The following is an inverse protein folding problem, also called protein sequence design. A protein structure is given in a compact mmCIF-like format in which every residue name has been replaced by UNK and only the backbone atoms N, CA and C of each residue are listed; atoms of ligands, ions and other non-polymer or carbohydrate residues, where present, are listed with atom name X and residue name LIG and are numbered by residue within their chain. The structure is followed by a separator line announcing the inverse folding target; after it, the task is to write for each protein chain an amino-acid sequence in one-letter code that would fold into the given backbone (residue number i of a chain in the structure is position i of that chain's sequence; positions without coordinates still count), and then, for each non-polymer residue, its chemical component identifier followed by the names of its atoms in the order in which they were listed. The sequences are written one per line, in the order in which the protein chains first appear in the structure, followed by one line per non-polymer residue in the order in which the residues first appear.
data_IF_117730328248
#
_entry.id   IF_117730328248
#
_cell.length_a   1.000
_cell.length_b   1.000
_cell.length_c   1.000
_cell.angle_alpha   90.00
_cell.angle_beta   90.00
_cell.angle_gamma   90.00
#
_symmetry.space_group_name_H-M   'P 1'
#
loop_
_entity.id
_entity.type
_entity.pdbx_description
1 polymer ?
#
# COMPACT_ATOMS: atom_id res chain seq x y z
N UNK A 1 2.78 26.96 4.80
CA UNK A 1 2.96 28.56 4.82
C UNK A 1 3.87 28.71 5.65
N UNK A 2 3.78 28.49 7.03
CA UNK A 2 4.62 28.58 8.43
C UNK A 2 6.46 28.28 7.66
N UNK A 3 6.42 26.89 7.24
CA UNK A 3 7.79 26.77 7.31
C UNK A 3 8.31 27.15 6.18
N UNK A 4 7.57 27.81 5.08
CA UNK A 4 8.46 28.02 3.90
C UNK A 4 8.81 29.26 4.45
N UNK A 5 7.88 30.40 4.80
CA UNK A 5 8.87 32.01 5.41
C UNK A 5 9.66 31.72 6.72
N UNK A 6 9.61 30.78 7.33
CA UNK A 6 10.55 30.06 8.50
C UNK A 6 11.88 30.24 7.77
N UNK A 7 11.91 29.64 6.62
CA UNK A 7 13.05 29.08 5.66
C UNK A 7 13.40 30.59 4.99
N UNK A 8 12.27 31.39 4.05
CA UNK A 8 12.86 32.61 3.56
C UNK A 8 13.64 33.01 4.77
N UNK A 9 13.13 33.64 5.96
CA UNK A 9 13.72 34.73 6.62
C UNK A 9 14.85 34.17 7.64
N UNK A 10 15.28 32.79 8.04
CA UNK A 10 16.72 32.23 8.48
C UNK A 10 17.61 32.27 6.92
N UNK A 11 17.35 32.47 6.01
CA UNK A 11 18.45 33.00 4.71
C UNK A 11 18.29 34.69 4.77
N UNK A 12 17.62 35.01 5.92
CA UNK A 12 17.95 37.21 6.06
C UNK A 12 17.41 37.13 4.48
N UNK A 13 16.39 36.73 3.34
CA UNK A 13 15.53 36.72 2.83
C UNK A 13 13.82 37.33 3.30
N UNK A 14 13.91 38.18 2.65
CA UNK A 14 12.01 39.38 2.73
C UNK A 14 11.48 38.37 1.71
N UNK A 15 9.76 38.48 1.67
CA UNK A 15 9.40 38.15 0.02
C UNK A 15 8.54 38.98 -0.37
N UNK A 16 8.23 39.85 0.79
CA UNK A 16 7.59 41.78 0.27
C UNK A 16 6.31 41.90 -0.36
N UNK A 17 5.83 40.55 -1.19
CA UNK A 17 4.98 40.43 -1.90
C UNK A 17 3.71 39.56 -2.03
N UNK A 18 3.74 39.09 -0.14
CA UNK A 18 2.75 37.73 0.23
C UNK A 18 1.12 38.34 -0.16
N UNK A 19 0.48 37.73 -1.09
CA UNK A 19 -0.87 37.66 -1.12
C UNK A 19 -1.39 35.77 -1.82
N UNK A 20 -2.41 36.19 -2.08
CA UNK A 20 -3.23 35.06 -1.81
C UNK A 20 -2.88 34.22 -3.57
N UNK A 21 -2.47 35.05 -4.82
CA UNK A 21 -2.00 34.71 -5.77
C UNK A 21 -0.73 34.33 -5.99
N UNK A 22 0.13 34.93 -5.15
CA UNK A 22 1.42 33.71 -4.82
C UNK A 22 1.02 33.04 -3.71
N UNK A 23 0.34 32.50 -3.77
CA UNK A 23 0.28 30.73 -2.76
C UNK A 23 -0.14 29.72 -3.31
N UNK A 24 0.03 28.81 -4.10
CA UNK A 24 -0.06 28.09 -4.81
C UNK A 24 -0.56 26.75 -4.66
N UNK A 25 -1.56 26.00 -4.35
CA UNK A 25 -1.76 24.68 -3.45
C UNK A 25 -1.61 23.65 -4.31
N UNK A 26 -1.05 22.53 -4.39
CA UNK A 26 -0.54 21.60 -4.97
C UNK A 26 -2.01 20.43 -5.18
N UNK A 27 -2.01 20.31 -6.19
CA UNK A 27 -3.18 19.22 -6.50
C UNK A 27 -2.73 17.31 -5.91
N UNK A 28 -1.15 17.64 -5.82
CA UNK A 28 -1.14 15.85 -5.35
C UNK A 28 -0.52 16.51 -3.42
N UNK A 29 -1.12 15.79 -2.40
CA UNK A 29 -0.80 16.14 -1.35
C UNK A 29 -0.90 17.09 -0.26
N UNK A 30 -1.94 18.16 -1.13
CA UNK A 30 -2.13 19.30 -0.52
C UNK A 30 -1.32 20.30 0.26
N UNK A 31 -0.11 20.50 -0.29
CA UNK A 31 0.70 21.35 -0.27
C UNK A 31 0.79 22.78 -0.28
N UNK A 32 1.39 23.48 0.56
CA UNK A 32 1.34 24.90 0.11
C UNK A 32 2.61 25.26 -0.49
N UNK A 33 2.98 25.82 -1.33
CA UNK A 33 4.31 26.29 -2.35
C UNK A 33 4.21 27.92 -2.40
N UNK A 34 5.00 28.40 -2.15
CA UNK A 34 5.41 30.13 -2.03
C UNK A 34 5.76 30.56 -3.54
N UNK A 35 5.04 31.18 -4.26
CA UNK A 35 6.13 31.67 -6.02
C UNK A 35 6.36 33.32 -5.62
N UNK A 36 6.84 33.93 -6.78
CA UNK A 36 6.76 34.77 -7.17
C UNK A 36 7.86 35.56 -6.03
N UNK A 37 9.34 35.76 -6.06
CA UNK A 37 10.11 36.14 -5.21
C UNK A 37 10.66 37.59 -5.85
N UNK A 38 10.07 38.05 -6.73
CA UNK A 38 10.80 39.36 -7.87
C UNK A 38 10.97 40.15 -6.89
N UNK A 39 9.77 41.02 -5.76
CA UNK A 39 10.39 41.85 -5.20
C UNK A 39 11.29 40.70 -3.70
N UNK A 40 12.06 40.48 -3.58
CA UNK A 40 12.22 39.50 -2.43
C UNK A 40 13.67 40.54 -2.44
N UNK A 41 13.53 40.78 -1.36
CA UNK A 41 15.06 41.71 -0.61
C UNK A 41 16.25 40.53 0.40
N UNK A 42 17.04 40.90 0.55
CA UNK A 42 17.92 40.65 0.83
C UNK A 42 19.09 41.63 1.93
N UNK A 43 20.15 41.68 2.81
CA UNK A 43 21.06 42.19 2.94
C UNK A 43 22.16 42.57 1.94
N UNK A 44 22.11 41.43 1.16
CA UNK A 44 22.88 41.62 -0.24
C UNK A 44 22.70 41.95 -1.43
N UNK A 45 21.45 41.82 -1.88
CA UNK A 45 20.88 42.72 -3.01
C UNK A 45 19.88 43.47 -3.06
N UNK A 46 20.04 44.55 -3.14
CA UNK A 46 18.57 46.03 -3.55
C UNK A 46 18.31 45.93 -4.31
N UNK A 47 16.93 45.14 -4.54
CA UNK A 47 16.08 45.19 -6.15
C UNK A 47 14.97 46.34 -5.58
N UNK A 48 14.88 46.71 -6.89
CA UNK A 48 13.58 47.94 -6.59
C UNK A 48 12.22 47.39 -5.78
N UNK A 49 12.13 47.32 -5.31
CA UNK A 49 11.02 46.75 -3.87
C UNK A 49 9.46 47.10 -4.55
N UNK A 50 8.72 46.45 -5.39
CA UNK A 50 7.12 46.49 -5.58
C UNK A 50 6.75 45.63 -4.22
N UNK A 51 5.39 46.09 -4.30
CA UNK A 51 4.36 45.56 -3.73
C UNK A 51 2.86 45.90 -4.04
N UNK A 52 2.21 44.61 -3.63
CA UNK A 52 0.44 45.19 -3.41
C UNK A 52 -0.20 45.80 -2.44
N UNK A 53 -1.03 46.42 -3.32
CA UNK A 53 -1.46 47.71 -2.24
C UNK A 53 -2.52 47.27 -1.29
N UNK A 54 -2.82 46.10 -1.43
CA UNK A 54 -4.09 45.48 -0.44
C UNK A 54 -3.25 44.73 0.61
N UNK A 55 -1.70 44.05 0.41
CA UNK A 55 -1.33 43.12 1.34
C UNK A 55 0.15 44.01 2.36
N UNK A 56 0.20 44.62 1.67
CA UNK A 56 1.62 46.10 1.92
C UNK A 56 1.65 46.38 3.02
N UNK A 57 2.62 45.83 3.97
CA UNK A 57 3.00 46.64 5.07
C UNK A 57 2.89 48.39 5.12
N UNK A 58 2.59 49.13 5.81
CA UNK A 58 3.00 50.66 5.98
C UNK A 58 4.08 50.58 5.65
N UNK A 59 5.20 50.17 6.43
CA UNK A 59 6.39 50.70 6.19
C UNK A 59 7.32 50.40 4.86
N UNK A 60 6.54 49.67 3.87
CA UNK A 60 6.77 49.50 2.56
C UNK A 60 6.00 50.61 1.95
N UNK A 61 4.78 51.14 2.06
CA UNK A 61 4.21 52.27 1.88
C UNK A 61 5.03 53.57 1.73
N UNK A 62 5.91 53.33 2.45
CA UNK A 62 6.48 54.96 3.24
C UNK A 62 8.21 54.78 2.86
N UNK A 63 8.58 53.26 2.03
CA UNK A 63 9.81 52.98 1.76
C UNK A 63 11.12 53.27 2.93
N UNK A 64 10.89 53.19 3.68
CA UNK A 64 11.39 53.00 4.90
C UNK A 64 11.94 51.83 5.06
N UNK A 65 13.04 51.46 4.16
CA UNK A 65 13.71 50.43 4.20
C UNK A 65 14.47 49.59 5.37
N UNK A 66 14.83 50.49 6.12
CA UNK A 66 15.70 50.12 7.27
C UNK A 66 14.22 49.70 8.47
N UNK A 67 13.27 49.64 8.58
CA UNK A 67 11.94 48.83 9.20
C UNK A 67 11.83 47.61 8.95
N UNK A 68 12.23 46.90 7.61
CA UNK A 68 12.08 45.69 6.77
C UNK A 68 12.49 44.66 7.66
N UNK A 69 11.69 43.66 8.24
CA UNK A 69 11.94 42.58 8.76
C UNK A 69 11.09 41.34 8.28
N UNK A 70 11.40 40.12 9.39
CA UNK A 70 10.25 39.18 9.32
C UNK A 70 8.56 40.31 9.30
N UNK A 71 8.59 40.84 10.40
CA UNK A 71 7.56 41.66 11.02
C UNK A 71 6.69 42.02 9.72
N UNK A 72 7.40 42.60 8.43
CA UNK A 72 6.68 43.01 7.30
C UNK A 72 5.86 42.11 6.22
N UNK A 73 6.83 41.04 6.49
CA UNK A 73 6.03 39.41 5.49
C UNK A 73 4.44 38.93 6.31
N UNK A 74 5.00 39.11 8.02
CA UNK A 74 4.37 39.13 9.10
C UNK A 74 2.97 39.78 8.89
N UNK A 75 2.71 41.18 8.32
CA UNK A 75 1.86 41.80 7.97
C UNK A 75 0.93 41.45 7.57
N UNK A 76 1.43 40.94 5.81
CA UNK A 76 0.86 40.93 4.66
C UNK A 76 0.06 39.27 5.34
N UNK A 77 1.15 38.55 5.72
CA UNK A 77 -0.12 37.27 6.58
C UNK A 77 -0.96 37.28 7.04
N UNK A 78 -0.71 38.65 8.08
CA UNK A 78 -1.95 38.70 9.07
C UNK A 78 -3.22 39.38 8.08
N UNK A 79 -3.11 40.20 7.16
CA UNK A 79 -3.80 40.48 6.12
C UNK A 79 -4.87 39.37 5.14
N UNK A 80 -3.57 38.21 4.89
CA UNK A 80 -4.66 37.15 4.15
C UNK A 80 -5.26 36.36 5.48
N UNK A 81 -4.23 35.80 6.47
CA UNK A 81 -5.17 35.19 7.61
C UNK A 81 -6.29 36.12 7.89
N UNK A 82 -7.40 36.77 8.34
CA UNK A 82 -8.30 38.06 8.10
C UNK A 82 -8.96 37.51 6.94
N UNK A 83 -8.46 37.63 5.87
CA UNK A 83 -9.64 37.93 5.04
C UNK A 83 -10.12 36.39 4.46
N UNK A 84 -9.50 35.36 5.38
CA UNK A 84 -9.87 33.89 5.11
C UNK A 84 -10.14 33.16 6.48
N UNK A 85 -10.49 34.01 7.66
CA UNK A 85 -11.11 33.45 8.89
C UNK A 85 -10.27 32.77 9.20
N UNK A 86 -8.69 32.75 8.76
CA UNK A 86 -8.38 31.44 9.42
C UNK A 86 -7.27 31.74 10.83
N UNK A 87 -7.49 32.53 11.40
CA UNK A 87 -7.04 33.29 12.76
C UNK A 87 -8.29 33.74 13.76
N UNK A 88 -7.70 33.84 15.08
CA UNK A 88 -8.97 34.58 15.86
C UNK A 88 -8.40 36.18 15.38
N UNK A 89 -9.22 37.22 15.73
CA UNK A 89 -9.46 38.46 15.21
C UNK A 89 -7.82 38.98 16.26
N UNK A 90 -7.89 38.78 17.58
CA UNK A 90 -6.70 39.54 18.55
C UNK A 90 -5.60 39.21 18.17
N UNK A 91 -5.43 37.94 17.48
CA UNK A 91 -4.17 37.10 16.79
C UNK A 91 -3.76 38.58 15.27
N UNK A 92 -4.78 38.41 14.38
CA UNK A 92 -4.60 39.01 13.15
C UNK A 92 -4.70 40.13 13.44
N UNK A 93 -5.15 40.72 14.63
CA UNK A 93 -4.90 42.21 15.13
C UNK A 93 -3.52 42.63 15.23
N UNK A 94 -3.11 41.70 15.97
CA UNK A 94 -1.69 41.50 16.68
C UNK A 94 -0.93 41.71 15.23
N UNK A 95 -0.78 41.14 14.60
CA UNK A 95 0.05 40.89 12.73
C UNK A 95 -0.02 41.90 12.04
N UNK A 96 -1.31 43.05 11.93
CA UNK A 96 -1.99 43.65 11.40
C UNK A 96 -1.19 45.25 12.19
N UNK A 97 -0.99 45.61 12.62
CA UNK A 97 -0.30 46.55 13.92
C UNK A 97 0.63 47.96 13.06
N UNK A 98 0.40 49.38 12.89
CA UNK A 98 0.89 49.93 12.42
C UNK A 98 2.85 49.51 12.46
N UNK A 99 2.91 49.81 13.59
CA UNK A 99 4.42 49.31 14.29
C UNK A 99 4.92 48.02 14.02
N UNK A 100 5.80 48.01 12.92
CA UNK A 100 6.07 46.53 13.02
C UNK A 100 6.79 46.13 14.28
N UNK A 101 7.10 46.41 15.37
CA UNK A 101 7.55 46.37 16.78
C UNK A 101 7.24 45.78 16.92
N UNK A 102 5.29 46.13 16.86
CA UNK A 102 4.50 45.44 18.04
C UNK A 102 3.55 44.46 17.20
N UNK A 103 3.91 43.77 16.16
CA UNK A 103 4.13 43.06 15.91
C UNK A 103 4.71 41.58 16.02
N UNK A 104 4.19 40.18 15.52
CA UNK A 104 4.76 39.31 16.19
C UNK A 104 6.28 39.26 15.72
N UNK A 105 7.50 38.90 15.61
CA UNK A 105 9.12 39.26 15.57
C UNK A 105 8.98 38.26 14.87
N UNK A 106 8.85 36.77 14.60
CA UNK A 106 9.42 35.94 13.84
C UNK A 106 7.46 35.12 13.52
N UNK A 107 7.81 33.94 12.51
CA UNK A 107 6.78 33.01 12.06
C UNK A 107 6.88 32.03 12.92
N UNK A 108 7.73 32.18 14.03
CA UNK A 108 7.54 30.84 14.80
C UNK A 108 6.90 31.56 15.99
N UNK A 109 6.68 32.87 16.47
CA UNK A 109 6.24 33.46 17.32
C UNK A 109 4.58 33.92 17.23
N UNK A 110 4.26 33.82 15.80
CA UNK A 110 2.61 33.78 15.39
C UNK A 110 2.00 32.27 15.23
N UNK A 111 3.09 31.22 14.71
CA UNK A 111 2.45 29.78 15.17
C UNK A 111 2.33 29.58 16.27
N UNK A 112 3.35 29.77 17.20
CA UNK A 112 2.81 29.36 18.99
C UNK A 112 1.38 29.94 19.34
N UNK A 113 1.49 31.24 19.10
CA UNK A 113 0.26 31.68 19.24
C UNK A 113 -1.13 31.72 19.31
N UNK A 114 -0.88 31.11 17.79
CA UNK A 114 -2.54 29.99 17.10
C UNK A 114 -2.26 29.21 17.86
N UNK A 115 -1.38 28.20 18.01
CA UNK A 115 -1.32 26.58 18.49
C UNK A 115 -2.18 26.87 20.04
N UNK A 116 -1.59 28.05 21.02
CA UNK A 116 -2.20 28.39 22.42
C UNK A 116 -3.63 28.40 22.48
N UNK A 117 -4.11 29.47 21.33
CA UNK A 117 -5.54 29.66 21.14
C UNK A 117 -6.67 28.53 20.41
N UNK A 118 -6.16 27.45 20.69
CA UNK A 118 -6.64 26.34 20.34
C UNK A 118 -6.91 25.24 21.73
N UNK A 119 -5.77 25.43 22.19
CA UNK A 119 -5.79 25.01 23.78
C UNK A 119 -7.01 25.37 24.63
N UNK A 120 -7.28 26.70 24.81
CA UNK A 120 -7.78 27.61 25.38
C UNK A 120 -9.47 27.30 25.57
N UNK A 121 -9.50 26.87 23.60
CA UNK A 121 -11.12 26.67 23.69
C UNK A 121 -11.78 25.21 24.00
N UNK A 122 -10.81 24.76 24.68
CA UNK A 122 -11.16 23.50 25.01
C UNK A 122 -11.62 23.67 26.49
N UNK A 123 -11.02 23.95 27.07
CA UNK A 123 -11.02 24.23 28.78
C UNK A 123 -12.84 24.50 28.87
N UNK A 124 -13.06 25.52 28.49
CA UNK A 124 -14.11 26.79 28.58
C UNK A 124 -15.46 26.26 28.31
N UNK A 125 -15.79 25.07 27.04
CA UNK A 125 -16.77 24.71 26.84
C UNK A 125 -17.58 22.97 27.42
N UNK A 126 -16.78 22.53 28.12
CA UNK A 126 -17.67 21.04 29.09
C UNK A 126 -18.78 21.58 30.09
N UNK A 127 -18.86 23.41 30.54
CA UNK A 127 -19.46 22.93 31.21
C UNK A 127 -21.34 23.26 31.17
N UNK A 128 -21.39 23.86 29.75
CA UNK A 128 -22.52 24.07 28.85
C UNK A 128 -22.86 23.07 28.01
N UNK A 129 -22.53 22.66 27.52
CA UNK A 129 -22.41 21.72 26.52
C UNK A 129 -23.02 19.76 26.96
N UNK A 130 -22.47 19.88 28.22
CA UNK A 130 -23.22 18.61 28.60
C UNK A 130 -24.93 17.95 28.43
N UNK A 131 -25.09 18.96 29.00
CA UNK A 131 -26.99 18.75 29.01
C UNK A 131 -27.93 19.34 28.14
N UNK A 132 -27.37 19.64 26.74
CA UNK A 132 -27.82 20.04 25.53
C UNK A 132 -27.32 18.79 24.01
N UNK A 133 -25.88 18.34 24.99
CA UNK A 133 -25.26 17.09 24.59
C UNK A 133 -25.89 15.74 24.38
N UNK A 134 -26.26 15.64 25.66
CA UNK A 134 -26.95 14.26 25.82
C UNK A 134 -28.34 14.09 24.97
N UNK A 135 -29.25 15.21 25.05
CA UNK A 135 -30.57 15.10 24.00
C UNK A 135 -30.38 15.04 22.40
N UNK A 136 -29.11 15.66 22.11
CA UNK A 136 -28.77 15.81 20.71
C UNK A 136 -27.81 14.39 19.93
N UNK A 137 -27.48 13.56 21.27
CA UNK A 137 -26.60 12.63 20.51
C UNK A 137 -27.83 11.44 20.89
N UNK A 138 -28.81 11.45 21.92
CA UNK A 138 -29.99 10.75 21.03
C UNK A 138 -30.51 10.90 19.87
N UNK A 139 -30.60 12.04 19.31
CA UNK A 139 -31.27 11.90 17.98
C UNK A 139 -30.47 12.01 16.94
N UNK A 140 -29.27 12.15 16.98
CA UNK A 140 -27.92 11.96 16.14
C UNK A 140 -27.23 10.47 15.95
N UNK A 141 -27.60 10.23 17.33
CA UNK A 141 -27.40 8.44 17.31
C UNK A 141 -28.13 7.59 16.24
N UNK A 142 -29.99 8.27 16.24
CA UNK A 142 -30.82 8.01 15.97
C UNK A 142 -31.44 8.18 14.14
N UNK A 143 -30.25 8.99 13.53
CA UNK A 143 -30.40 9.66 12.19
C UNK A 143 -29.42 9.37 11.39
N UNK A 144 -28.51 9.49 11.80
CA UNK A 144 -26.95 8.90 11.26
C UNK A 144 -25.66 10.31 10.30
N UNK A 145 -24.47 9.53 10.44
CA UNK A 145 -23.29 9.57 10.26
C UNK A 145 -23.43 8.56 8.86
N UNK A 146 -24.06 9.10 7.59
CA UNK A 146 -23.31 8.74 6.20
C UNK A 146 -22.17 8.94 6.08
N UNK A 147 -21.39 8.00 6.01
CA UNK A 147 -19.90 8.13 5.18
C UNK A 147 -20.66 8.37 3.83
N UNK A 148 -19.33 9.30 3.17
CA UNK A 148 -19.60 9.13 1.47
C UNK A 148 -19.43 8.20 0.84
N UNK A 149 -20.20 7.00 0.47
CA UNK A 149 -19.71 6.00 0.21
C UNK A 149 -18.54 6.57 -1.18
N UNK A 150 -17.71 5.67 -1.08
CA UNK A 150 -16.65 5.47 -2.29
C UNK A 150 -17.87 4.76 -3.43
N UNK A 151 -17.60 5.36 -5.00
CA UNK A 151 -18.13 5.01 -5.76
C UNK A 151 -18.40 3.22 -5.81
N UNK A 152 -19.15 2.41 -5.98
CA UNK A 152 -19.36 1.06 -5.97
C UNK A 152 -18.09 0.44 -6.82
N UNK A 153 -16.94 -0.34 -6.12
CA UNK A 153 -16.18 -0.76 -7.15
C UNK A 153 -17.27 -2.15 -7.97
N UNK A 154 -16.78 -2.41 -9.19
CA UNK A 154 -17.78 -3.40 -9.78
C UNK A 154 -17.61 -4.90 -8.96
N UNK A 155 -18.43 -5.56 -8.96
CA UNK A 155 -18.34 -6.71 -8.07
C UNK A 155 -16.97 -7.27 -8.60
N UNK A 156 -16.02 -8.18 -7.89
CA UNK A 156 -15.29 -8.48 -8.52
C UNK A 156 -15.50 -10.09 -9.14
N UNK A 157 -15.13 -10.82 -9.88
CA UNK A 157 -15.41 -12.17 -10.11
C UNK A 157 -15.45 -13.05 -9.11
N UNK A 158 -16.04 -14.39 -9.05
CA UNK A 158 -16.22 -15.51 -7.91
C UNK A 158 -15.01 -15.59 -7.64
N UNK A 159 -14.02 -15.69 -6.20
CA UNK A 159 -12.94 -15.96 -5.78
C UNK A 159 -12.01 -15.29 -5.98
N UNK A 160 -12.68 -13.90 -6.26
CA UNK A 160 -11.12 -12.75 -6.11
C UNK A 160 -11.51 -11.61 -5.37
N UNK A 161 -10.21 -10.67 -5.02
CA UNK A 161 -10.38 -10.03 -4.13
C UNK A 161 -10.92 -8.59 -4.62
N UNK A 162 -11.88 -8.06 -4.32
CA UNK A 162 -12.20 -6.71 -4.92
C UNK A 162 -10.89 -5.57 -4.89
N UNK A 163 -10.12 -6.24 -5.53
CA UNK A 163 -8.91 -5.18 -5.22
C UNK A 163 -7.88 -5.19 -6.82
N UNK A 164 -7.42 -3.65 -7.84
CA UNK A 164 -7.54 -3.92 -8.92
C UNK A 164 -5.85 -3.42 -8.82
N UNK A 165 -4.92 -4.33 -9.62
CA UNK A 165 -3.69 -3.94 -9.75
C UNK A 165 -3.18 -3.97 -11.09
N UNK A 166 -2.95 -3.07 -11.39
CA UNK A 166 -2.01 -2.51 -13.08
C UNK A 166 -0.92 -3.40 -13.00
N UNK A 167 -0.57 -4.07 -13.80
CA UNK A 167 0.48 -5.20 -14.35
C UNK A 167 1.88 -4.71 -15.31
N UNK A 168 0.63 -3.49 -15.64
CA UNK A 168 2.42 -3.28 -16.84
C UNK A 168 2.10 -1.77 -17.27
N UNK A 169 2.84 -1.52 -17.97
CA UNK A 169 2.70 0.26 -18.61
C UNK A 169 1.73 0.57 -19.59
N UNK A 170 1.17 -0.54 -20.21
CA UNK A 170 -0.08 -0.84 -21.13
C UNK A 170 -1.40 0.09 -20.41
N UNK A 171 -0.80 -0.31 -18.94
CA UNK A 171 -2.41 -0.28 -18.35
C UNK A 171 -3.08 -1.68 -17.66
N UNK A 172 -3.14 -2.70 -18.03
CA UNK A 172 -3.39 -3.66 -17.84
C UNK A 172 -4.12 -3.90 -16.49
N UNK A 173 -5.12 -4.53 -15.92
CA UNK A 173 -5.13 -4.51 -14.41
C UNK A 173 -5.66 -5.93 -14.24
N UNK A 174 -5.39 -6.64 -12.94
CA UNK A 174 -5.67 -7.96 -12.61
C UNK A 174 -6.48 -7.92 -11.14
N UNK A 175 -7.34 -8.74 -11.01
CA UNK A 175 -8.01 -9.23 -9.59
C UNK A 175 -7.52 -10.26 -9.24
N UNK A 176 -6.27 -10.24 -7.61
CA UNK A 176 -5.90 -11.27 -6.99
C UNK A 176 -7.20 -12.25 -6.54
N UNK A 177 -6.07 -13.72 -6.63
CA UNK A 177 -7.45 -15.32 -6.02
C UNK A 177 -7.84 -14.59 -4.14
N UNK A 178 -8.90 -14.94 -3.62
CA UNK A 178 -9.39 -14.89 -2.40
C UNK A 178 -8.48 -14.79 -1.44
N UNK A 179 -7.64 -16.62 -1.58
CA UNK A 179 -6.70 -17.09 -0.52
C UNK A 179 -5.66 -18.11 -1.98
N UNK A 180 -4.71 -18.58 -1.57
CA UNK A 180 -3.33 -19.16 -1.66
C UNK A 180 -3.81 -20.57 -2.44
N UNK A 181 -3.85 -20.63 -3.37
CA UNK A 181 -4.28 -22.34 -4.14
C UNK A 181 -4.08 -22.94 -3.40
N UNK A 182 -5.08 -24.49 -3.08
CA UNK A 182 -4.91 -25.35 -2.25
C UNK A 182 -5.92 -26.47 -3.32
N UNK A 183 -5.40 -27.69 -3.39
CA UNK A 183 -5.74 -29.08 -3.47
C UNK A 183 -5.65 -30.05 -2.99
N UNK A 184 -7.25 -30.49 -3.09
CA UNK A 184 -7.11 -32.33 -2.35
C UNK A 184 -7.43 -33.51 -3.18
N UNK A 185 -6.27 -34.26 -3.22
CA UNK A 185 -6.01 -35.70 -3.80
C UNK A 185 -7.63 -36.40 -3.66
N UNK A 186 -7.99 -36.44 -2.84
CA UNK A 186 -8.76 -37.47 -2.38
C UNK A 186 -9.92 -37.14 -2.79
N UNK A 187 -10.41 -35.98 -3.64
CA UNK A 187 -11.54 -36.06 -3.80
C UNK A 187 -11.36 -34.96 -5.72
N UNK A 188 -10.27 -35.08 -5.71
CA UNK A 188 -9.57 -34.19 -6.94
C UNK A 188 -10.33 -32.63 -7.30
N UNK A 189 -10.10 -32.06 -6.25
CA UNK A 189 -10.35 -30.45 -6.13
C UNK A 189 -9.71 -29.37 -5.90
N UNK A 190 -9.47 -28.58 -6.71
CA UNK A 190 -8.99 -27.58 -6.48
C UNK A 190 -9.79 -26.03 -5.55
N UNK A 191 -9.17 -25.13 -4.81
CA UNK A 191 -9.79 -24.37 -4.25
C UNK A 191 -9.04 -23.21 -4.01
N UNK A 192 -9.09 -22.08 -3.92
CA UNK A 192 -8.55 -20.87 -2.58
C UNK A 192 -8.71 -21.08 -1.28
N UNK A 193 -7.83 -20.88 -0.74
CA UNK A 193 -7.94 -20.93 0.68
C UNK A 193 -8.92 -19.80 0.69
N UNK A 194 -9.60 -20.33 2.52
CA UNK A 194 -11.09 -19.73 2.88
C UNK A 194 -10.47 -17.70 3.11
N UNK A 195 -9.35 -18.06 4.21
CA UNK A 195 -9.09 -17.02 4.50
C UNK A 195 -7.52 -16.55 4.01
N UNK A 196 -7.09 -14.84 3.38
CA UNK A 196 -5.82 -15.02 2.71
C UNK A 196 -4.53 -15.41 3.72
N UNK A 197 -4.78 -15.49 5.10
CA UNK A 197 -3.64 -16.02 5.53
C UNK A 197 -3.78 -17.50 5.93
N UNK A 198 -4.66 -18.03 5.94
CA UNK A 198 -4.74 -19.78 5.74
C UNK A 198 -3.43 -20.03 4.84
N UNK A 199 -2.91 -21.07 5.62
CA UNK A 199 -1.68 -21.98 4.99
C UNK A 199 -1.66 -23.49 5.52
N UNK A 200 -1.46 -24.31 4.87
CA UNK A 200 -1.35 -25.80 5.26
C UNK A 200 -0.02 -26.08 6.45
N UNK A 201 1.11 -25.62 5.43
CA UNK A 201 2.62 -25.66 5.46
C UNK A 201 2.75 -26.46 6.08
N UNK A 202 3.69 -26.91 7.61
CA UNK A 202 3.55 -28.26 8.12
C UNK A 202 3.24 -29.21 8.30
N UNK A 203 1.44 -28.83 8.46
CA UNK A 203 0.62 -30.05 9.23
C UNK A 203 0.01 -31.25 8.24
N UNK A 204 0.17 -31.04 7.46
CA UNK A 204 -0.05 -32.56 6.45
C UNK A 204 1.21 -33.15 6.43
N UNK A 205 2.60 -33.23 7.38
CA UNK A 205 3.50 -34.24 7.28
C UNK A 205 4.38 -34.97 6.18
N UNK A 206 3.67 -34.29 4.72
CA UNK A 206 4.30 -34.14 3.02
C UNK A 206 5.37 -35.55 3.17
N UNK A 207 3.31 -36.63 3.04
CA UNK A 207 3.94 -37.95 2.50
C UNK A 207 4.23 -38.13 1.52
N UNK A 208 5.38 -38.51 1.54
CA UNK A 208 6.02 -39.70 0.11
C UNK A 208 5.10 -40.13 -0.46
N UNK A 209 3.46 -40.30 -0.04
CA UNK A 209 2.79 -41.77 -1.01
C UNK A 209 1.28 -41.13 -0.59
N UNK A 210 0.64 -41.73 -2.11
CA UNK A 210 -0.75 -41.16 -1.72
C UNK A 210 -1.67 -41.63 -1.07
N UNK A 211 -1.14 -43.02 -0.68
CA UNK A 211 -2.40 -43.40 0.01
C UNK A 211 -2.78 -43.00 1.38
N UNK A 212 -1.56 -41.95 1.84
CA UNK A 212 -1.44 -41.39 3.56
C UNK A 212 -1.97 -39.57 3.06
N UNK A 213 -2.05 -38.76 1.80
CA UNK A 213 -2.11 -37.84 1.55
C UNK A 213 -3.82 -37.35 1.26
N UNK A 214 -5.00 -37.37 2.67
CA UNK A 214 -6.47 -37.25 2.45
C UNK A 214 -6.52 -35.92 2.65
N UNK A 215 -5.54 -34.68 3.04
CA UNK A 215 -5.77 -33.69 3.20
C UNK A 215 -5.58 -32.16 2.07
N UNK A 216 -5.70 -30.97 2.43
CA UNK A 216 -5.26 -30.33 1.61
C UNK A 216 -3.74 -29.96 1.29
N UNK A 217 -3.27 -29.43 0.17
CA UNK A 217 -2.17 -29.20 -0.28
C UNK A 217 -2.00 -27.67 -0.25
N UNK A 218 -0.83 -27.24 -0.21
CA UNK A 218 -0.73 -25.65 -1.13
C UNK A 218 0.74 -25.21 -1.21
N UNK A 219 1.88 -26.13 -1.24
CA UNK A 219 2.95 -25.92 -1.72
C UNK A 219 3.32 -26.74 -3.02
N UNK A 220 3.28 -25.85 -4.00
CA UNK A 220 3.10 -27.01 -5.71
C UNK A 220 5.01 -26.87 -6.17
N UNK A 221 5.03 -27.98 -6.90
CA UNK A 221 5.69 -27.65 -7.84
C UNK A 221 5.56 -27.16 -9.05
N UNK A 222 6.44 -26.51 -10.07
CA UNK A 222 6.39 -25.16 -10.84
C UNK A 222 5.61 -25.97 -12.12
N UNK A 223 4.30 -25.70 -12.63
CA UNK A 223 3.89 -25.99 -14.04
C UNK A 223 3.14 -27.26 -13.80
N UNK A 224 2.82 -27.51 -12.63
CA UNK A 224 1.81 -28.91 -12.69
C UNK A 224 0.34 -28.79 -12.68
N UNK A 225 -0.15 -27.75 -13.57
CA UNK A 225 -1.61 -27.61 -14.35
C UNK A 225 -2.70 -28.82 -14.20
N UNK A 226 -1.96 -29.77 -15.01
CA UNK A 226 -2.95 -30.82 -14.97
C UNK A 226 -3.34 -31.41 -16.43
N UNK A 227 -3.05 -30.63 -17.31
CA UNK A 227 -3.52 -30.60 -18.39
C UNK A 227 -2.38 -31.64 -19.68
N UNK A 228 -2.82 -31.89 -19.91
CA UNK A 228 -1.79 -32.82 -21.44
C UNK A 228 -2.32 -32.06 -22.40
N UNK A 229 -0.71 -31.68 -22.77
CA UNK A 229 -0.05 -30.76 -24.45
C UNK A 229 1.08 -31.74 -24.53
N UNK A 230 1.15 -33.42 -24.05
CA UNK A 230 2.30 -33.91 -24.64
C UNK A 230 3.51 -34.31 -23.81
N UNK A 231 3.39 -33.61 -22.49
CA UNK A 231 3.97 -34.70 -21.36
C UNK A 231 3.76 -35.71 -20.82
N UNK A 232 4.60 -36.43 -20.24
CA UNK A 232 4.30 -37.83 -19.61
C UNK A 232 3.80 -37.86 -18.50
N UNK A 233 3.56 -36.08 -17.81
CA UNK A 233 3.27 -36.60 -16.14
C UNK A 233 2.54 -35.62 -16.28
N UNK A 234 0.95 -35.24 -15.56
CA UNK A 234 0.12 -34.07 -15.36
C UNK A 234 -0.25 -34.17 -14.44
N UNK A 235 -0.69 -33.07 -13.79
CA UNK A 235 -1.25 -32.84 -12.15
C UNK A 235 -0.15 -32.90 -11.39
N UNK A 236 0.01 -32.09 -9.55
CA UNK A 236 0.61 -31.95 -8.92
C UNK A 236 1.38 -33.30 -8.36
N UNK A 237 0.82 -34.08 -8.74
CA UNK A 237 1.58 -35.45 -8.48
C UNK A 237 2.12 -36.45 -9.58
N UNK A 238 3.38 -35.81 -9.68
CA UNK A 238 3.94 -36.78 -10.26
C UNK A 238 4.24 -38.04 -9.82
N UNK A 239 3.87 -39.24 -10.43
CA UNK A 239 4.99 -40.70 -10.23
C UNK A 239 6.39 -40.47 -10.18
N UNK A 240 6.93 -40.80 -9.27
CA UNK A 240 8.28 -40.80 -9.73
C UNK A 240 8.52 -42.43 -10.53
N UNK A 241 8.37 -42.60 -11.82
CA UNK A 241 8.79 -44.07 -12.51
C UNK A 241 9.22 -43.75 -13.76
N UNK A 242 10.20 -44.07 -14.24
CA UNK A 242 10.64 -44.10 -15.38
C UNK A 242 11.23 -45.79 -15.18
N UNK A 243 11.20 -46.48 -14.17
CA UNK A 243 11.47 -47.87 -14.67
C UNK A 243 9.94 -48.62 -13.35
N UNK A 244 10.28 -49.64 -14.51
CA UNK A 244 8.79 -50.56 -14.59
C UNK A 244 8.70 -51.21 -12.59
N UNK A 245 8.12 -50.76 -11.86
CA UNK A 245 7.29 -51.77 -10.95
C UNK A 245 5.97 -50.84 -10.83
N UNK A 246 4.73 -51.20 -10.53
CA UNK A 246 3.39 -51.26 -10.72
C UNK A 246 2.80 -50.70 -9.28
N UNK A 247 3.56 -49.76 -8.25
CA UNK A 247 2.50 -49.56 -7.06
C UNK A 247 3.31 -47.78 -7.28
N UNK A 248 1.97 -47.61 -7.27
CA UNK A 248 1.94 -46.05 -7.58
C UNK A 248 2.12 -45.23 -6.15
N UNK A 249 3.70 -44.78 -6.66
CA UNK A 249 3.98 -43.36 -5.77
C UNK A 249 3.85 -42.14 -5.97
N UNK A 250 3.27 -41.53 -5.44
CA UNK A 250 2.75 -40.25 -5.53
C UNK A 250 3.62 -38.95 -4.57
N UNK A 251 3.75 -38.12 -5.44
CA UNK A 251 4.76 -36.81 -4.63
C UNK A 251 3.83 -35.28 -5.08
N UNK A 252 3.66 -34.82 -4.14
CA UNK A 252 3.59 -33.50 -4.43
C UNK A 252 4.68 -32.36 -4.31
N UNK A 253 6.14 -33.40 -4.84
CA UNK A 253 7.58 -32.37 -5.37
C UNK A 253 7.34 -32.89 -7.14
N UNK A 254 8.13 -31.99 -7.66
CA UNK A 254 8.39 -32.59 -9.31
C UNK A 254 9.26 -33.30 -8.93
N UNK A 255 9.72 -33.85 -10.63
CA UNK A 255 10.77 -34.32 -10.75
C UNK A 255 11.12 -33.96 -11.75
N UNK A 256 12.78 -34.14 -11.11
CA UNK A 256 13.96 -33.06 -11.81
C UNK A 256 14.03 -33.57 -13.39
N UNK A 257 13.74 -34.91 -14.02
CA UNK A 257 14.22 -35.34 -15.23
C UNK A 257 12.92 -35.12 -15.97
N UNK A 258 11.36 -34.68 -15.67
CA UNK A 258 10.82 -34.61 -16.44
C UNK A 258 10.07 -33.62 -16.94
N UNK A 259 9.69 -32.90 -18.18
CA UNK A 259 9.79 -32.11 -18.93
C UNK A 259 8.30 -31.22 -18.25
N UNK A 260 8.97 -30.63 -17.44
CA UNK A 260 7.28 -29.23 -16.84
C UNK A 260 7.13 -28.32 -17.50
N UNK A 261 7.37 -28.38 -18.79
CA UNK A 261 6.47 -27.57 -19.81
C UNK A 261 5.71 -28.39 -20.57
N UNK A 262 4.88 -27.53 -20.87
CA UNK A 262 4.25 -27.44 -22.13
C UNK A 262 4.87 -27.23 -23.56
N UNK A 263 3.88 -27.94 -25.20
CA UNK A 263 4.45 -27.27 -25.99
C UNK A 263 4.92 -26.10 -26.12
N UNK A 264 4.41 -25.33 -25.93
CA UNK A 264 4.61 -23.64 -25.76
C UNK A 264 5.25 -22.80 -24.34
N UNK A 265 5.65 -23.89 -23.42
CA UNK A 265 6.71 -23.15 -22.49
C UNK A 265 5.80 -22.29 -21.21
N UNK A 266 4.17 -22.43 -21.23
CA UNK A 266 3.44 -21.75 -20.51
C UNK A 266 2.92 -22.70 -19.83
N UNK A 267 3.28 -23.10 -18.37
CA UNK A 267 3.07 -23.95 -17.53
C UNK A 267 2.37 -23.23 -16.31
N UNK A 268 0.82 -23.21 -16.56
CA UNK A 268 0.17 -22.00 -15.77
C UNK A 268 -0.62 -23.30 -14.46
N UNK A 269 -0.90 -23.10 -13.15
CA UNK A 269 -1.63 -23.01 -12.90
C UNK A 269 -3.35 -22.80 -12.67
N UNK A 270 -3.18 -22.18 -13.96
CA UNK A 270 -4.77 -21.48 -14.00
C UNK A 270 -5.68 -22.51 -14.93
N UNK A 271 -5.29 -23.11 -15.65
CA UNK A 271 -6.01 -24.23 -16.19
C UNK A 271 -6.94 -25.12 -15.68
N UNK A 272 -6.85 -24.98 -14.37
CA UNK A 272 -7.80 -26.02 -13.84
C UNK A 272 -9.33 -25.47 -13.36
N UNK A 273 -10.25 -26.21 -13.16
CA UNK A 273 -11.47 -25.19 -12.58
C UNK A 273 -11.24 -25.70 -10.66
N UNK A 274 -11.43 -24.61 -10.59
CA UNK A 274 -11.10 -24.03 -9.16
C UNK A 274 -13.01 -24.02 -8.37
N UNK A 275 -13.07 -24.39 -7.65
CA UNK A 275 -14.48 -24.81 -6.87
C UNK A 275 -15.20 -23.53 -6.42
N UNK A 276 -13.93 -22.95 -5.90
CA UNK A 276 -14.56 -21.16 -5.25
C UNK A 276 -14.01 -20.25 -5.76
N UNK A 277 -13.99 -20.49 -7.21
CA UNK A 277 -13.04 -19.41 -7.81
C UNK A 277 -14.09 -19.69 -9.39
N UNK A 278 -14.89 -19.50 -9.19
CA UNK A 278 -16.48 -20.03 -10.23
C UNK A 278 -16.34 -21.18 -11.29
N UNK A 279 -15.56 -22.19 -10.62
CA UNK A 279 -15.29 -23.53 -11.23
C UNK A 279 -15.21 -23.68 -12.60
N UNK A 280 -14.40 -22.81 -13.51
CA UNK A 280 -14.34 -22.91 -14.72
C UNK A 280 -12.96 -22.77 -15.32
N UNK A 281 -12.51 -23.93 -16.38
CA UNK A 281 -10.96 -24.06 -16.47
C UNK A 281 -10.77 -22.41 -17.26
N UNK A 282 -9.50 -22.26 -17.01
CA UNK A 282 -8.82 -21.49 -18.20
C UNK A 282 -9.06 -19.73 -17.71
N UNK A 283 -9.84 -19.37 -16.76
CA UNK A 283 -10.20 -18.34 -15.74
C UNK A 283 -9.35 -17.78 -15.11
N UNK A 284 -8.34 -18.23 -14.63
CA UNK A 284 -7.23 -18.04 -13.92
C UNK A 284 -6.00 -18.22 -14.30
N UNK A 285 -4.80 -17.42 -13.76
CA UNK A 285 -3.21 -17.85 -14.18
C UNK A 285 -2.45 -17.17 -12.96
N UNK A 286 -1.23 -17.22 -13.48
CA UNK A 286 0.05 -17.04 -12.70
C UNK A 286 0.11 -15.48 -13.20
N UNK A 287 0.86 -14.89 -12.59
CA UNK A 287 2.07 -13.47 -12.88
C UNK A 287 2.97 -13.97 -13.63
N UNK A 288 3.34 -13.15 -14.55
CA UNK A 288 4.78 -13.25 -14.96
C UNK A 288 5.94 -12.87 -14.20
N UNK A 289 7.37 -13.05 -14.68
CA UNK A 289 7.99 -12.50 -13.30
C UNK A 289 8.18 -10.70 -13.94
N UNK A 290 7.66 -10.01 -15.13
CA UNK A 290 7.76 -8.87 -15.07
C UNK A 290 6.39 -8.39 -15.28
N UNK A 291 5.53 -8.74 -14.65
CA UNK A 291 4.30 -8.35 -14.24
C UNK A 291 4.31 -8.27 -12.52
N UNK A 292 4.94 -9.26 -11.57
CA UNK A 292 5.36 -9.25 -10.80
C UNK A 292 6.61 -7.97 -10.17
N UNK A 293 7.41 -7.74 -10.85
CA UNK A 293 8.50 -6.67 -10.72
C UNK A 293 7.75 -5.60 -10.87
N UNK A 294 6.77 -5.40 -11.85
CA UNK A 294 6.28 -3.91 -12.38
C UNK A 294 5.47 -3.75 -10.99
N UNK A 295 4.12 -4.73 -10.07
CA UNK A 295 3.61 -4.56 -9.28
C UNK A 295 4.39 -3.82 -7.71
N UNK A 296 5.47 -4.54 -7.81
CA UNK A 296 6.56 -4.20 -6.76
C UNK A 296 7.36 -3.34 -6.75
N UNK A 297 8.07 -2.98 -7.55
CA UNK A 297 8.82 -2.09 -8.11
C UNK A 297 8.06 -0.57 -8.53
N UNK A 298 7.83 -1.30 -9.87
CA UNK A 298 7.51 -0.08 -11.32
C UNK A 298 6.04 0.34 -10.87
N UNK A 299 5.56 -0.35 -10.42
CA UNK A 299 4.13 0.69 -10.56
C UNK A 299 3.49 2.00 -10.08
N UNK A 300 2.92 2.58 -10.75
CA UNK A 300 2.68 3.79 -10.17
C UNK A 300 1.41 4.03 -9.65
N UNK A 301 0.94 4.35 -8.93
CA UNK A 301 -0.38 4.57 -7.40
C UNK A 301 -0.29 6.01 -7.11
N UNK A 302 -1.75 6.56 -7.13
CA UNK A 302 -1.40 7.72 -6.75
C UNK A 302 -0.86 8.15 -5.48
N UNK A 303 -0.99 7.09 -4.48
CA UNK A 303 -0.26 7.17 -2.96
C UNK A 303 0.97 6.99 -3.34
N UNK A 304 1.35 6.25 -4.31
CA UNK A 304 2.91 6.10 -4.50
C UNK A 304 3.22 4.78 -3.46
N UNK A 305 2.22 3.99 -3.35
CA UNK A 305 1.99 3.08 -2.25
C UNK A 305 1.51 1.34 -2.84
N UNK A 306 2.53 0.43 -2.54
CA UNK A 306 2.47 -0.79 -2.92
C UNK A 306 2.43 -1.83 -2.49
N UNK A 307 3.21 -1.98 -1.51
CA UNK A 307 3.21 -2.84 -0.43
C UNK A 307 3.81 -2.91 0.90
N UNK A 308 3.81 -3.48 2.03
CA UNK A 308 3.85 -3.61 3.03
C UNK A 308 4.54 -4.59 3.78
N UNK A 309 5.78 -5.10 4.61
CA UNK A 309 5.41 -6.41 5.38
C UNK A 309 4.76 -6.25 6.95
N UNK A 310 3.77 -7.34 7.03
CA UNK A 310 2.71 -7.49 8.36
C UNK A 310 2.82 -9.06 8.89
N UNK A 311 2.19 -8.60 10.48
CA UNK A 311 1.50 -10.31 10.73
C UNK A 311 0.27 -9.67 11.22
N UNK A 312 -0.71 -10.78 10.64
CA UNK A 312 -2.29 -10.99 10.45
C UNK A 312 -2.27 -12.46 11.20
N UNK A 313 -3.41 -12.14 12.30
CA UNK A 313 -3.30 -12.76 13.24
C UNK A 313 -1.63 -13.63 13.62
N UNK A 314 -1.02 -12.97 13.70
CA UNK A 314 0.45 -14.07 14.24
C UNK A 314 0.66 -14.58 13.11
N UNK A 315 0.39 -14.61 11.74
CA UNK A 315 0.98 -15.06 10.37
C UNK A 315 1.30 -14.12 9.52
N UNK A 316 2.89 -14.34 9.73
CA UNK A 316 3.67 -13.09 8.85
C UNK A 316 3.39 -13.44 7.18
N UNK A 317 3.77 -11.98 6.78
CA UNK A 317 3.28 -12.01 5.31
C UNK A 317 4.17 -10.54 4.74
N UNK A 318 3.32 -10.98 3.44
CA UNK A 318 3.68 -9.72 2.25
C UNK A 318 2.22 -9.15 1.94
N UNK A 319 1.76 -7.80 2.48
CA UNK A 319 0.62 -7.28 1.46
C UNK A 319 0.79 -6.51 0.73
N UNK A 320 0.30 -6.96 -0.50
CA UNK A 320 -0.17 -6.35 -1.89
C UNK A 320 -1.15 -5.12 -1.56
N UNK A 321 -0.90 -3.88 -2.26
CA UNK A 321 -2.06 -2.59 -2.10
C UNK A 321 -2.50 -2.53 -3.17
N UNK A 322 -3.67 -2.43 -3.41
CA UNK A 322 -3.73 -1.87 -4.76
C UNK A 322 -4.14 -0.87 -5.68
N UNK A 323 -4.55 -0.50 -6.43
CA UNK A 323 -4.15 0.97 -7.23
C UNK A 323 -4.69 2.44 -6.74
N UNK A 324 -5.75 1.75 -6.11
CA UNK A 324 -6.44 3.16 -5.28
C UNK A 324 -6.51 2.98 -3.97
N UNK A 325 -5.27 1.96 -3.24
CA UNK A 325 -4.85 2.11 -2.06
C UNK A 325 -4.84 3.63 -0.99
N UNK A 326 -5.75 4.10 -0.13
CA UNK A 326 -5.50 4.90 0.57
C UNK A 326 -5.04 4.24 1.96
N UNK A 327 -3.29 4.82 2.52
CA UNK A 327 -3.43 5.10 3.98
C UNK A 327 -3.97 5.14 5.37
N UNK A 328 -5.22 6.00 4.95
CA UNK A 328 -6.29 6.26 6.00
C UNK A 328 -7.27 5.05 5.80
N UNK A 329 -7.25 4.11 5.07
CA UNK A 329 -8.28 2.54 5.51
C UNK A 329 -7.36 2.16 6.42
N UNK A 330 -6.15 1.86 6.17
CA UNK A 330 -5.66 0.67 7.25
C UNK A 330 -3.85 1.32 7.85
N UNK A 331 -3.91 1.85 8.36
CA UNK A 331 -2.73 3.03 8.35
C UNK A 331 -1.22 2.31 8.98
N UNK A 332 -0.78 1.03 7.48
CA UNK A 332 0.44 0.63 7.93
C UNK A 332 1.29 1.86 8.17
N UNK A 333 2.90 1.06 8.71
CA UNK A 333 4.04 1.67 8.25
C UNK A 333 5.13 0.78 7.51
N UNK A 334 5.80 1.64 6.76
CA UNK A 334 7.07 1.22 6.03
C UNK A 334 6.82 0.51 4.89
N UNK A 335 5.73 1.59 4.40
CA UNK A 335 5.05 1.22 2.68
C UNK A 335 6.70 1.14 2.01
N UNK A 336 6.60 0.13 1.17
CA UNK A 336 7.66 -0.10 0.01
C UNK A 336 9.42 -0.13 0.25
N UNK A 337 8.96 -0.82 1.83
CA UNK A 337 10.19 -0.81 2.70
C UNK A 337 10.64 -2.23 2.41
N UNK A 338 11.64 -2.71 1.59
CA UNK A 338 12.24 -3.92 1.45
C UNK A 338 13.14 -5.00 2.41
N UNK A 339 13.56 -3.47 3.42
CA UNK A 339 14.57 -4.36 4.57
C UNK A 339 13.95 -4.12 5.87
N UNK A 340 12.84 -3.73 5.51
CA UNK A 340 11.89 -4.05 7.20
C UNK A 340 11.51 -5.26 7.60
N UNK A 341 11.63 -5.71 8.90
CA UNK A 341 10.70 -6.92 9.33
C UNK A 341 9.26 -6.24 9.61
N UNK A 342 8.42 -8.07 9.93
CA UNK A 342 7.37 -7.93 10.32
C UNK A 342 6.87 -6.87 11.55
N UNK A 343 7.53 -6.29 12.45
CA UNK A 343 6.78 -5.92 13.03
C UNK A 343 6.09 -4.60 13.65
N UNK A 344 6.57 -3.77 13.02
CA UNK A 344 5.95 -2.24 12.53
C UNK A 344 4.19 -2.66 12.11
N UNK A 345 3.58 -3.43 11.32
CA UNK A 345 2.65 -3.97 11.03
C UNK A 345 1.73 -5.28 12.10
N UNK A 346 1.45 -4.98 12.70
CA UNK A 346 0.85 -6.18 13.81
C UNK A 346 -0.97 -6.20 13.62
N UNK A 347 -1.62 -6.47 13.07
CA UNK A 347 -3.23 -6.74 12.21
C UNK A 347 -4.03 -8.08 13.57
N UNK A 348 -5.03 -7.76 13.76
CA UNK A 348 -5.48 -8.83 14.04
C UNK A 348 -6.53 -8.95 13.01
N UNK A 349 -7.01 -10.23 12.81
CA UNK A 349 -8.02 -10.84 12.14
C UNK A 349 -8.95 -9.87 11.56
N UNK A 350 -10.22 -9.53 12.44
CA UNK A 350 -11.31 -8.48 12.24
C UNK A 350 -11.01 -7.10 11.92
N UNK A 351 -9.32 -6.60 12.23
CA UNK A 351 -8.98 -5.33 11.80
C UNK A 351 -8.68 -5.48 10.55
N UNK A 352 -7.66 -6.17 10.15
CA UNK A 352 -7.26 -6.81 8.48
C UNK A 352 -8.73 -7.21 7.15
N UNK A 353 -9.61 -7.62 7.88
CA UNK A 353 -11.25 -8.17 7.40
C UNK A 353 -11.75 -6.70 6.79
N UNK A 354 -11.89 -5.99 8.16
CA UNK A 354 -12.84 -5.15 7.91
C UNK A 354 -12.15 -3.57 7.42
N UNK A 355 -10.70 -3.56 7.61
CA UNK A 355 -10.25 -2.30 7.01
C UNK A 355 -8.80 -2.71 6.11
N UNK A 356 -8.34 -3.71 5.63
CA UNK A 356 -7.45 -3.90 4.96
C UNK A 356 -7.99 -5.08 3.52
N UNK A 357 -8.59 -6.35 3.76
CA UNK A 357 -9.12 -7.29 2.69
C UNK A 357 -10.30 -6.06 2.38
N UNK A 358 -11.60 -5.48 2.73
CA UNK A 358 -12.49 -4.90 2.63
C UNK A 358 -12.27 -3.61 1.83
N UNK A 359 -10.88 -3.34 1.35
CA UNK A 359 -10.41 -2.33 0.54
C UNK A 359 -9.59 -3.10 -0.49
N UNK A 360 -9.20 -4.14 -0.57
CA UNK A 360 -8.91 -5.18 -1.57
C UNK A 360 -7.50 -5.18 -1.97
N UNK A 361 -6.98 -5.42 -0.39
CA UNK A 361 -5.65 -6.03 -0.12
C UNK A 361 -5.35 -7.35 -0.02
N UNK A 362 -4.26 -7.03 -0.39
CA UNK A 362 -3.87 -8.80 -0.78
C UNK A 362 -2.66 -9.28 0.34
N UNK A 363 -3.61 -10.25 1.20
CA UNK A 363 -1.96 -10.92 1.68
C UNK A 363 -1.67 -12.63 1.44
N UNK A 364 -0.53 -12.17 1.45
CA UNK A 364 0.81 -13.29 0.78
C UNK A 364 1.71 -13.95 2.11
N UNK A 365 0.68 -15.10 2.81
CA UNK A 365 1.29 -15.35 4.16
C UNK A 365 2.60 -16.19 3.36
N UNK A 366 3.62 -16.44 4.94
CA UNK A 366 4.93 -17.07 4.99
C UNK A 366 4.34 -18.93 5.11
N UNK A 367 4.36 -19.08 4.09
CA UNK A 367 3.80 -20.34 4.42
C UNK A 367 4.86 -21.56 4.16
N UNK A 368 6.04 -21.24 3.89
CA UNK A 368 7.03 -22.10 4.36
C UNK A 368 7.77 -22.52 2.66
N UNK A 369 8.87 -23.26 2.58
CA UNK A 369 9.10 -24.17 1.16
C UNK A 369 8.86 -25.59 1.37
N UNK A 370 8.42 -26.21 0.50
CA UNK A 370 8.71 -27.60 0.09
C UNK A 370 10.07 -27.89 -0.77
N UNK A 371 10.82 -29.33 0.17
CA UNK A 371 11.82 -29.46 -0.89
C UNK A 371 11.66 -30.89 -0.97
N UNK A 372 10.71 -31.64 -2.01
CA UNK A 372 10.70 -33.43 -1.75
C UNK A 372 9.53 -33.33 -0.94
N UNK A 373 10.20 -34.56 0.16
CA UNK A 373 9.18 -35.20 1.32
C UNK A 373 9.04 -34.07 2.64
N UNK A 374 9.79 -32.78 2.93
CA UNK A 374 9.78 -32.09 3.70
C UNK A 374 9.21 -30.59 3.84
N UNK A 375 8.30 -30.18 4.31
CA UNK A 375 7.96 -28.88 4.17
C UNK A 375 9.04 -27.76 5.68
N UNK A 376 9.77 -27.13 5.00
CA UNK A 376 10.35 -26.34 6.07
C UNK A 376 9.95 -24.96 6.36
N UNK A 377 10.54 -24.05 7.21
CA UNK A 377 10.64 -22.16 7.28
C UNK A 377 8.95 -21.86 7.32
N UNK A 378 8.08 -22.43 7.54
CA UNK A 378 6.95 -22.52 7.82
C UNK A 378 7.20 -21.06 8.81
N UNK A 379 5.82 -20.39 8.33
CA UNK A 379 6.01 -18.97 8.96
C UNK A 379 6.90 -18.05 9.52
N UNK A 380 8.52 -18.10 8.49
CA UNK A 380 9.45 -17.38 8.30
C UNK A 380 9.36 -16.75 6.92
N UNK A 381 9.23 -17.91 5.74
CA UNK A 381 9.86 -17.47 4.58
C UNK A 381 8.46 -17.66 3.68
N UNK A 382 7.97 -16.53 2.69
CA UNK A 382 7.30 -16.68 1.58
C UNK A 382 7.82 -17.13 0.33
N UNK A 383 7.60 -18.14 -0.47
CA UNK A 383 7.83 -18.29 -1.84
C UNK A 383 6.93 -18.43 -3.04
N UNK A 384 6.38 -17.48 -3.81
CA UNK A 384 5.33 -17.71 -4.93
C UNK A 384 6.18 -17.71 -6.49
N UNK A 385 5.47 -18.85 -6.64
CA UNK A 385 5.76 -18.88 -8.09
C UNK A 385 4.78 -17.67 -9.33
N UNK A 386 5.82 -17.48 -9.90
CA UNK A 386 5.71 -16.81 -11.44
C UNK A 386 5.04 -17.92 -12.44
N UNK A 387 4.43 -17.56 -13.50
CA UNK A 387 4.24 -18.35 -14.62
C UNK A 387 5.61 -18.05 -15.64
N UNK A 388 7.09 -17.16 -14.98
CA UNK A 388 8.30 -17.18 -15.83
C UNK A 388 8.90 -18.47 -15.75
N UNK A 389 9.81 -18.98 -16.66
CA UNK A 389 10.68 -20.34 -16.53
C UNK A 389 11.77 -19.32 -17.08
N UNK A 390 12.95 -19.73 -16.39
CA UNK A 390 13.95 -19.74 -16.71
C UNK A 390 14.82 -20.69 -17.60
N UNK A 391 14.54 -22.23 -17.49
CA UNK A 391 15.34 -23.46 -17.68
C UNK A 391 14.63 -24.56 -17.82
N UNK A 392 14.96 -25.49 -17.81
CA UNK A 392 14.59 -26.66 -17.46
C UNK A 392 14.65 -27.11 -16.33
N UNK A 393 15.24 -27.04 -15.68
CA UNK A 393 14.94 -27.25 -14.01
C UNK A 393 14.75 -25.98 -13.27
N UNK A 394 15.04 -24.77 -13.84
CA UNK A 394 14.55 -23.37 -12.59
C UNK A 394 13.54 -22.90 -13.26
N UNK A 395 12.97 -22.32 -12.74
CA UNK A 395 11.66 -21.16 -12.76
C UNK A 395 11.71 -19.73 -11.56
N UNK A 396 11.20 -19.28 -12.18
CA UNK A 396 11.45 -17.77 -11.42
C UNK A 396 9.85 -17.50 -10.39
N UNK A 397 10.39 -16.78 -9.25
CA UNK A 397 8.88 -16.17 -8.66
C UNK A 397 9.58 -15.21 -7.82
N UNK A 398 8.83 -15.05 -6.66
CA UNK A 398 9.38 -14.09 -5.56
C UNK A 398 9.35 -14.39 -4.34
N UNK A 399 10.41 -13.81 -3.63
CA UNK A 399 10.80 -14.28 -1.92
C UNK A 399 10.97 -13.56 -0.37
N UNK A 400 10.13 -13.66 0.43
CA UNK A 400 10.34 -12.73 1.17
C UNK A 400 10.27 -13.34 2.70
N UNK A 401 10.87 -12.64 3.32
CA UNK A 401 11.26 -13.06 4.67
C UNK A 401 11.43 -12.01 5.62
N UNK A 402 11.49 -11.98 6.84
CA UNK A 402 11.66 -10.89 8.00
C UNK A 402 13.06 -10.20 7.91
N UNK A 403 13.46 -10.79 7.01
CA UNK A 403 14.88 -9.87 6.75
C UNK A 403 15.95 -9.55 5.26
N UNK A 404 14.89 -10.41 4.51
CA UNK A 404 15.04 -10.31 2.77
C UNK A 404 13.62 -10.32 1.89
N UNK A 405 13.57 -9.42 0.79
CA UNK A 405 13.08 -9.48 -0.30
C UNK A 405 13.57 -9.18 -1.04
N UNK A 406 13.47 -10.08 -2.28
CA UNK A 406 13.43 -10.44 -3.44
C UNK A 406 12.43 -9.95 -4.64
N UNK A 407 12.49 -9.47 -5.04
CA UNK A 407 11.48 -9.55 -6.56
C UNK A 407 11.67 -10.49 -7.69
N UNK A 408 12.75 -10.63 -7.47
CA UNK A 408 12.92 -11.82 -8.56
C UNK A 408 13.98 -13.22 -7.73
N UNK A 409 13.58 -14.32 -7.85
CA UNK A 409 14.62 -15.56 -7.32
C UNK A 409 14.15 -16.33 -8.55
N UNK A 410 15.53 -17.46 -8.07
CA UNK A 410 15.26 -18.96 -9.72
C UNK A 410 15.53 -19.59 -8.14
N UNK A 411 14.42 -20.61 -8.81
CA UNK A 411 14.81 -21.86 -7.67
C UNK A 411 13.75 -23.19 -8.82
N UNK A 412 14.23 -24.58 -7.92
CA UNK A 412 14.12 -25.76 -9.05
C UNK A 412 12.70 -25.53 -8.57
N UNK A 413 12.38 -26.35 -10.15
CA UNK A 413 10.69 -26.41 -10.44
C UNK A 413 10.33 -27.62 -9.55
N UNK A 414 11.22 -28.57 -9.55
CA UNK A 414 10.55 -29.64 -8.49
C UNK A 414 10.21 -29.43 -7.40
N UNK A 415 10.67 -28.45 -6.41
CA UNK A 415 10.48 -28.07 -4.90
C UNK A 415 8.98 -27.02 -5.36
N UNK A 416 8.12 -27.17 -4.05
CA UNK A 416 6.84 -26.91 -3.40
C UNK A 416 7.15 -24.95 -3.24
N UNK A 417 6.47 -24.50 -3.94
CA UNK A 417 5.99 -23.19 -3.30
C UNK A 417 4.52 -22.57 -3.31
N UNK A 418 4.22 -21.86 -2.90
CA UNK A 418 3.07 -21.04 -2.71
C UNK A 418 2.52 -20.34 -4.30
N UNK A 419 1.29 -20.46 -4.51
CA UNK A 419 0.55 -20.31 -5.66
C UNK A 419 -0.51 -19.35 -5.29
N UNK A 420 -0.50 -17.99 -5.80
CA UNK A 420 -1.32 -17.12 -5.75
C UNK A 420 -1.85 -16.74 -7.36
N UNK A 421 -2.98 -16.84 -7.56
CA UNK A 421 -3.66 -16.72 -8.87
C UNK A 421 -4.05 -15.26 -9.29
N UNK A 422 -4.19 -14.94 -10.15
CA UNK A 422 -4.73 -13.59 -10.86
C UNK A 422 -6.01 -13.86 -12.41
N UNK A 423 -6.63 -13.15 -12.36
CA UNK A 423 -7.54 -12.96 -13.16
C UNK A 423 -7.73 -11.30 -13.71
N UNK A 424 -7.74 -11.31 -14.93
CA UNK A 424 -7.92 -10.60 -16.35
C UNK A 424 -9.09 -9.71 -15.60
N UNK A 425 -8.68 -8.41 -16.10
CA UNK A 425 -10.39 -7.22 -15.50
C UNK A 425 -11.31 -6.90 -17.31
#
# INVERSE_FOLDING_TARGET
MFSALSYLHDKKMLHLDLKPSNILITNKGHHVKLIDLGFGWSESYLHDFGFTRDYCAPEQLTAKTELFSPATDIYALGKILQRFGLAKDSITQCCVKEDPRARYQSVDALRKAMQRSETIRISSRVGLGLVAAMLIGAIVWLVGFREKPLPPRPPAPEGAINGLFTINEAGDQVYFSKGNLQYKPSINTWRFAENQFDYIGGDNANHNSAEKCVNWLDLFAWGTSGRDHGAICYQPWCSRNVFEDEAWQYSAYGVDTLNLFDGDGQADWGYNAISNGGNEENVWRTLTIEEWDYILEKRTTATGIRFAKAAVDGVWGLLLLPDDWDSTYCPLRKYNDDDVDYTPNNLTEPFWTEKAEAQGAVFLPAAGIRDFGYVGLVGKYGLYWSSSCLDPKEALGIYFSNSFFYHSITTDKCSGRSVRLVRDK
#
